data_IF_689843862015
#
_entry.id   IF_689843862015
#
_cell.length_a   1.000
_cell.length_b   1.000
_cell.length_c   1.000
_cell.angle_alpha   90.00
_cell.angle_beta   90.00
_cell.angle_gamma   90.00
#
_symmetry.space_group_name_H-M   'P 1'
#
loop_
_entity.id
_entity.type
_entity.pdbx_description
1 polymer ?
#
# COMPACT_ATOMS: atom_id res chain seq x y z
N UNK A 1 0.22 -20.86 0.07
CA UNK A 1 0.03 -19.93 -1.30
C UNK A 1 -1.47 -19.48 -1.82
N UNK A 2 -2.20 -18.04 -1.09
CA UNK A 2 -2.93 -18.00 -1.37
C UNK A 2 -3.40 -18.15 -3.12
N UNK A 3 -4.38 -19.26 -3.99
CA UNK A 3 -4.23 -19.85 -4.94
C UNK A 3 -5.55 -19.55 -5.71
N UNK A 4 -6.73 -18.95 -4.61
CA UNK A 4 -7.85 -18.93 -5.08
C UNK A 4 -8.56 -17.72 -5.44
N UNK A 5 -9.40 -17.43 -6.30
CA UNK A 5 -9.99 -16.42 -6.91
C UNK A 5 -10.69 -15.79 -5.48
N UNK A 6 -11.04 -16.79 -4.81
CA UNK A 6 -12.36 -16.11 -3.92
C UNK A 6 -11.27 -15.89 -2.46
N UNK A 7 -10.17 -16.34 -2.45
CA UNK A 7 -9.16 -15.68 -1.17
C UNK A 7 -9.17 -13.89 -0.95
N UNK A 8 -9.12 -13.73 0.26
CA UNK A 8 -9.46 -12.44 0.66
C UNK A 8 -8.01 -12.07 0.73
N UNK A 9 -7.99 -10.88 0.11
CA UNK A 9 -6.60 -10.04 -0.08
C UNK A 9 -6.83 -8.60 0.90
N UNK A 10 -5.59 -8.40 1.64
CA UNK A 10 -5.48 -7.17 2.45
C UNK A 10 -4.67 -6.21 2.03
N UNK A 11 -3.81 -6.69 1.04
CA UNK A 11 -2.76 -5.69 0.50
C UNK A 11 -2.62 -6.13 -0.72
N UNK A 12 -2.12 -5.22 -1.85
CA UNK A 12 -1.99 -5.42 -3.01
C UNK A 12 -0.49 -4.54 -2.65
N UNK A 13 0.58 -5.05 -3.32
CA UNK A 13 1.71 -3.62 -4.03
C UNK A 13 1.57 -2.66 -5.06
N UNK A 14 1.37 -1.78 -5.05
CA UNK A 14 1.14 -0.48 -6.11
C UNK A 14 2.14 -0.53 -7.49
N UNK A 15 2.79 -1.87 -7.58
CA UNK A 15 3.53 -1.88 -8.96
C UNK A 15 2.54 -2.96 -9.86
N UNK A 16 1.52 -3.11 -9.84
CA UNK A 16 0.35 -3.47 -10.67
C UNK A 16 -0.67 -3.18 -10.33
N UNK A 17 -1.38 -2.10 -9.95
CA UNK A 17 -3.05 -1.57 -9.31
C UNK A 17 -3.86 -1.77 -10.33
N UNK A 18 -5.03 -1.71 -10.28
CA UNK A 18 -5.88 -1.26 -11.23
C UNK A 18 -7.26 -1.16 -10.16
N UNK A 19 -7.67 0.13 -9.93
CA UNK A 19 -8.40 0.95 -9.20
C UNK A 19 -9.72 1.35 -10.22
N UNK A 20 -11.01 1.07 -9.62
CA UNK A 20 -12.29 2.07 -10.08
C UNK A 20 -11.90 3.15 -9.64
N UNK A 21 -12.31 3.93 -10.78
CA UNK A 21 -13.07 5.76 -10.24
C UNK A 21 -13.15 5.89 -8.92
N UNK A 22 -14.71 5.34 -8.72
CA UNK A 22 -15.38 5.76 -7.66
C UNK A 22 -14.49 4.93 -5.96
N UNK A 23 -13.70 4.23 -6.31
CA UNK A 23 -12.41 3.95 -5.51
C UNK A 23 -11.72 5.23 -4.51
N UNK A 24 -11.32 5.73 -5.79
CA UNK A 24 -10.70 7.64 -5.87
C UNK A 24 -11.83 8.59 -5.19
N UNK A 25 -12.94 8.66 -6.02
CA UNK A 25 -14.07 9.63 -5.19
C UNK A 25 -14.42 9.46 -4.31
N UNK A 26 -14.19 8.08 -3.72
CA UNK A 26 -14.68 7.99 -2.29
C UNK A 26 -14.02 8.20 -1.46
N UNK A 27 -12.19 7.69 -1.32
CA UNK A 27 -11.58 7.54 -0.71
C UNK A 27 -10.34 8.74 -0.42
N UNK A 28 -9.86 8.85 -1.78
CA UNK A 28 -8.88 10.16 -1.78
C UNK A 28 -7.77 9.43 -3.09
N UNK A 29 -6.71 9.70 -2.87
CA UNK A 29 -5.58 9.58 -3.42
C UNK A 29 -4.69 8.89 -2.60
N UNK A 30 -3.20 8.31 -2.16
CA UNK A 30 -2.70 8.44 -1.64
C UNK A 30 -2.17 9.67 -0.62
N UNK A 31 -1.65 9.32 0.35
CA UNK A 31 -1.37 10.01 1.63
C UNK A 31 -0.23 10.66 1.35
N UNK A 32 -0.16 11.81 1.05
CA UNK A 32 1.40 12.60 0.73
C UNK A 32 2.59 12.52 1.83
N UNK A 33 1.95 12.63 3.02
CA UNK A 33 2.76 12.30 4.34
C UNK A 33 3.70 11.47 4.18
N UNK A 34 3.14 10.42 3.81
CA UNK A 34 4.17 9.21 3.42
C UNK A 34 5.32 9.15 2.23
N UNK A 35 5.23 10.18 1.31
CA UNK A 35 6.21 10.24 0.33
C UNK A 35 7.32 10.44 1.16
N UNK A 36 8.31 10.03 0.08
CA UNK A 36 8.60 9.73 -1.60
C UNK A 36 8.27 8.41 -1.78
N UNK A 37 8.13 7.61 -0.84
CA UNK A 37 8.13 5.78 -0.51
C UNK A 37 7.59 5.54 0.82
N UNK A 38 7.26 4.28 0.96
CA UNK A 38 7.10 3.21 1.94
C UNK A 38 5.48 3.67 2.73
N UNK A 39 5.11 2.78 3.02
CA UNK A 39 3.62 2.88 3.56
C UNK A 39 2.40 3.51 3.22
N UNK A 40 2.34 4.40 1.82
CA UNK A 40 1.37 5.08 1.00
C UNK A 40 1.02 3.93 0.56
N UNK A 41 1.08 2.96 -0.12
CA UNK A 41 0.24 1.40 0.09
C UNK A 41 -0.60 0.76 0.71
N UNK A 42 -0.19 0.25 1.71
CA UNK A 42 -0.93 -0.10 2.97
C UNK A 42 -1.63 1.05 3.68
N UNK A 43 -1.36 2.33 3.61
CA UNK A 43 -2.20 3.01 3.90
C UNK A 43 -3.47 3.32 3.30
N UNK A 44 -3.43 3.06 1.60
CA UNK A 44 -4.57 3.18 0.81
C UNK A 44 -5.45 2.02 1.27
N UNK A 45 -4.74 1.02 1.22
CA UNK A 45 -5.51 -0.44 0.93
C UNK A 45 -6.35 -0.37 2.14
N UNK A 46 -5.44 -0.39 3.57
CA UNK A 46 -6.31 -0.29 4.86
C UNK A 46 -7.45 0.97 4.79
N UNK A 47 -7.45 2.09 3.97
CA UNK A 47 -8.29 3.27 3.97
C UNK A 47 -9.52 2.48 2.85
N UNK A 48 -9.29 1.52 1.97
CA UNK A 48 -9.99 1.21 1.12
C UNK A 48 -10.77 0.01 1.99
N UNK A 49 -10.37 -0.78 2.82
CA UNK A 49 -11.02 -1.99 3.63
C UNK A 49 -11.85 -1.45 4.34
N UNK A 50 -11.37 -0.15 4.95
CA UNK A 50 -12.12 0.09 6.29
C UNK A 50 -14.03 0.79 5.26
N UNK A 51 -13.94 1.45 4.03
CA UNK A 51 -14.81 1.56 3.62
C UNK A 51 -15.81 0.74 2.65
N UNK A 52 -15.09 -0.39 3.10
CA UNK A 52 -15.73 -1.62 2.48
C UNK A 52 -15.51 -2.18 1.28
N UNK A 53 -14.06 -1.57 0.84
CA UNK A 53 -14.00 -2.21 -0.85
C UNK A 53 -13.26 -3.42 -0.37
N UNK A 54 -13.33 -4.09 -1.22
CA UNK A 54 -12.30 -5.56 -1.58
C UNK A 54 -11.31 -5.65 -2.55
N UNK A 55 -10.30 -6.48 -2.27
CA UNK A 55 -8.98 -6.59 -2.85
C UNK A 55 -9.29 -7.42 -3.54
N UNK A 56 -8.48 -8.04 -4.51
CA UNK A 56 -8.80 -9.29 -5.30
C UNK A 56 -7.66 -9.20 -6.30
N UNK A 57 -6.76 -10.17 -6.88
CA UNK A 57 -6.09 -10.81 -7.74
C UNK A 57 -6.40 -11.62 -8.98
N UNK A 58 -6.18 -10.38 -10.28
CA UNK A 58 -6.43 -10.68 -11.80
C UNK A 58 -5.17 -11.84 -12.22
N UNK A 59 -5.70 -13.17 -12.29
CA UNK A 59 -4.34 -14.22 -12.74
C UNK A 59 -4.49 -14.14 -14.28
N UNK A 60 -5.56 -13.02 -15.22
CA UNK A 60 -5.35 -13.22 -16.69
C UNK A 60 -4.73 -12.14 -16.94
N UNK A 61 -3.97 -11.12 -16.20
CA UNK A 61 -2.99 -10.11 -16.57
C UNK A 61 -1.62 -10.12 -15.60
N UNK A 62 -0.88 -10.96 -16.20
CA UNK A 62 0.33 -10.59 -15.24
C UNK A 62 0.90 -9.44 -15.74
N UNK A 63 1.78 -9.13 -14.37
CA UNK A 63 2.32 -7.59 -14.73
C UNK A 63 3.49 -8.14 -13.57
N UNK A 64 4.76 -7.69 -14.64
CA UNK A 64 6.08 -8.09 -14.03
C UNK A 64 6.34 -6.59 -13.28
N UNK A 65 6.50 -6.66 -11.84
CA UNK A 65 7.33 -5.30 -11.85
C UNK A 65 9.11 -6.00 -11.19
N UNK A 66 9.42 -4.51 -12.00
CA UNK A 66 11.06 -4.82 -11.81
C UNK A 66 11.34 -3.61 -10.90
N UNK A 67 11.52 -4.68 -9.46
CA UNK A 67 11.92 -3.66 -8.27
C UNK A 67 13.11 -2.88 -8.25
N UNK A 68 12.69 -1.25 -7.49
CA UNK A 68 14.04 -1.00 -6.52
C UNK A 68 14.72 0.08 -7.81
N UNK A 69 14.73 -0.27 -9.33
CA UNK A 69 14.95 0.24 -10.48
C UNK A 69 15.15 1.78 -9.57
N UNK A 70 13.96 2.67 -9.80
CA UNK A 70 13.51 4.03 -9.21
C UNK A 70 14.34 4.49 -7.93
N UNK A 71 14.29 3.36 -7.17
CA UNK A 71 14.86 3.99 -5.60
C UNK A 71 16.37 3.34 -4.99
N UNK A 72 17.08 2.84 -6.35
CA UNK A 72 18.52 2.51 -6.28
C UNK A 72 19.61 3.91 -6.60
N UNK A 73 19.32 5.06 -6.35
CA UNK A 73 19.48 6.12 -6.87
C UNK A 73 19.52 7.17 -5.90
N UNK A 74 19.26 6.48 -4.29
CA UNK A 74 18.96 7.09 -3.23
C UNK A 74 19.83 6.58 -2.17
N UNK A 75 20.69 7.27 -1.47
CA UNK A 75 21.65 6.96 0.16
C UNK A 75 20.58 5.80 0.66
N UNK A 76 21.45 4.85 1.42
CA UNK A 76 20.92 3.65 2.38
C UNK A 76 20.15 4.64 3.59
N UNK A 77 20.96 5.65 4.04
CA UNK A 77 20.32 6.24 4.92
C UNK A 77 19.34 6.79 4.78
N UNK A 78 18.91 7.16 3.74
CA UNK A 78 17.64 8.03 3.02
C UNK A 78 16.39 7.05 3.22
N UNK A 79 16.86 5.81 2.87
CA UNK A 79 15.82 4.84 2.76
C UNK A 79 15.07 4.44 4.19
N UNK A 80 16.33 4.04 4.77
CA UNK A 80 16.24 3.85 6.49
C UNK A 80 15.49 4.77 7.26
N UNK A 81 16.17 6.47 7.14
CA UNK A 81 15.13 7.12 7.78
C UNK A 81 14.09 7.06 7.19
N UNK A 82 13.80 7.03 5.70
CA UNK A 82 11.79 7.33 5.22
C UNK A 82 11.21 5.76 6.17
N UNK A 83 11.67 5.22 6.19
CA UNK A 83 11.27 3.34 6.50
C UNK A 83 10.38 3.92 7.55
N UNK A 84 11.23 4.34 8.42
CA UNK A 84 11.06 4.67 10.33
C UNK A 84 9.84 5.76 10.42
N UNK A 85 10.21 7.06 9.28
CA UNK A 85 9.67 8.01 9.42
C UNK A 85 7.92 7.90 9.08
N UNK A 86 7.85 7.04 7.95
CA UNK A 86 6.70 6.67 7.65
C UNK A 86 5.94 5.44 8.34
N UNK A 87 6.69 4.60 8.70
CA UNK A 87 6.31 3.43 9.87
C UNK A 87 5.30 4.39 11.11
N UNK A 88 6.38 5.13 12.05
CA UNK A 88 5.70 5.95 12.68
C UNK A 88 4.24 6.87 12.50
N UNK A 89 4.54 7.14 11.14
CA UNK A 89 3.06 7.99 10.87
C UNK A 89 2.06 7.14 10.73
N UNK A 90 2.41 6.02 10.08
CA UNK A 90 1.51 4.71 9.77
C UNK A 90 0.60 4.08 11.51
N UNK A 91 1.36 3.72 11.89
CA UNK A 91 1.50 3.37 13.48
C UNK A 91 0.43 4.43 14.34
N UNK A 92 0.53 5.71 14.27
CA UNK A 92 -0.10 6.96 14.66
C UNK A 92 -1.01 6.86 14.29
N UNK A 93 -1.78 7.03 12.56
CA UNK A 93 -2.57 7.06 12.13
C UNK A 93 -3.74 6.43 12.21
N UNK A 94 -3.07 4.49 12.47
CA UNK A 94 -4.17 3.33 12.46
C UNK A 94 -4.17 3.38 13.93
N UNK A 95 -3.78 3.86 15.35
CA UNK A 95 -3.23 3.25 15.95
C UNK A 95 -4.43 2.41 16.88
N UNK A 96 -5.64 2.52 16.82
CA UNK A 96 -6.75 2.19 17.47
C UNK A 96 -6.94 0.54 16.74
N UNK A 97 -5.87 -0.20 15.70
CA UNK A 97 -5.86 -1.09 15.16
C UNK A 97 -4.43 -1.43 15.59
N UNK A 98 -3.82 -0.87 15.82
CA UNK A 98 -2.32 -1.81 16.44
C UNK A 98 -2.38 -1.36 17.82
N UNK A 99 -2.66 -1.43 19.14
CA UNK A 99 -2.30 -0.92 20.36
C UNK A 99 -1.51 -1.77 21.18
N UNK A 100 -0.06 -1.39 21.18
CA UNK A 100 0.65 -2.20 21.57
C UNK A 100 2.00 -2.85 21.06
N UNK A 101 2.03 -2.66 19.67
CA UNK A 101 3.90 -2.36 19.28
C UNK A 101 4.86 -1.62 19.60
#
# INVERSE_FOLDING_TARGET
HCTNKRDRFTYIGCGGMLIKKKVYDDIGLFDEQFGPFYFEDPDFWFTAIQHGYKIGWSHNCPIEHLVHKTINNQCLSDKSTQFVKSWKLFQKKWYPYFPGE
#
